data_IF_604951588958
#
_entry.id   IF_604951588958
#
_cell.length_a   1.000
_cell.length_b   1.000
_cell.length_c   1.000
_cell.angle_alpha   90.00
_cell.angle_beta   90.00
_cell.angle_gamma   90.00
#
_symmetry.space_group_name_H-M   'P 1'
#
loop_
_entity.id
_entity.type
_entity.pdbx_description
1 polymer ?
#
# COMPACT_ATOMS: atom_id res chain seq x y z
N UNK A 1 -8.13 -30.04 25.72
CA UNK A 1 -9.38 -28.93 25.93
C UNK A 1 -9.23 -28.36 24.52
N UNK A 2 -10.32 -28.36 23.87
CA UNK A 2 -10.42 -27.34 22.16
C UNK A 2 -10.57 -26.43 22.81
N UNK A 3 -9.95 -25.56 21.83
CA UNK A 3 -9.75 -23.84 22.00
C UNK A 3 -10.91 -23.25 21.57
N UNK A 4 -11.41 -22.25 21.95
CA UNK A 4 -12.98 -21.77 21.79
C UNK A 4 -12.79 -21.35 20.43
N UNK A 5 -13.92 -21.73 19.52
CA UNK A 5 -14.11 -21.64 18.65
C UNK A 5 -15.52 -20.64 18.49
N UNK A 6 -15.19 -19.49 17.60
CA UNK A 6 -16.66 -18.50 17.54
C UNK A 6 -17.60 -19.43 16.61
N UNK A 7 -18.96 -18.76 16.75
CA UNK A 7 -20.08 -19.50 15.92
C UNK A 7 -19.95 -18.85 14.01
N UNK A 8 -19.33 -17.78 14.28
CA UNK A 8 -19.16 -17.22 13.34
C UNK A 8 -18.36 -17.63 12.11
N UNK A 9 -16.65 -18.19 13.03
CA UNK A 9 -16.16 -19.30 12.45
C UNK A 9 -16.19 -20.51 12.19
N UNK A 10 -17.02 -21.00 12.93
CA UNK A 10 -17.70 -22.33 12.30
C UNK A 10 -18.16 -22.27 11.20
N UNK A 11 -19.67 -21.21 11.08
CA UNK A 11 -20.53 -21.22 10.02
C UNK A 11 -19.75 -20.96 8.24
N UNK A 12 -18.76 -19.95 8.68
CA UNK A 12 -17.81 -19.15 7.71
C UNK A 12 -16.81 -20.41 7.40
N UNK A 13 -16.76 -21.22 7.91
CA UNK A 13 -15.65 -23.31 7.19
C UNK A 13 -16.87 -23.39 6.75
N UNK A 14 -18.15 -23.99 7.70
CA UNK A 14 -18.63 -24.38 6.79
C UNK A 14 -19.21 -24.07 5.76
N UNK A 15 -19.79 -23.05 5.18
CA UNK A 15 -20.18 -22.21 4.20
C UNK A 15 -19.78 -22.56 3.03
N UNK A 16 -18.02 -22.14 3.28
CA UNK A 16 -17.23 -22.28 1.88
C UNK A 16 -16.95 -23.35 1.57
N UNK A 17 -17.26 -24.56 2.68
CA UNK A 17 -16.66 -25.92 2.08
C UNK A 17 -17.94 -26.35 1.50
N UNK A 18 -19.36 -25.63 1.38
CA UNK A 18 -20.13 -26.06 0.57
C UNK A 18 -20.24 -25.08 -0.33
N UNK A 19 -19.71 -24.41 -0.64
CA UNK A 19 -19.20 -23.07 -1.58
C UNK A 19 -18.60 -22.94 -2.69
N UNK A 20 -18.02 -23.64 -2.82
CA UNK A 20 -16.37 -23.47 -3.69
C UNK A 20 -16.28 -22.14 -4.71
N UNK A 21 -17.54 -22.22 -5.19
CA UNK A 21 -17.67 -21.22 -6.14
C UNK A 21 -17.74 -19.81 -5.20
N UNK A 22 -17.87 -19.55 -4.31
CA UNK A 22 -17.66 -18.22 -3.42
C UNK A 22 -15.77 -18.09 -3.28
N UNK A 23 -15.18 -19.01 -3.61
CA UNK A 23 -13.52 -19.25 -3.46
C UNK A 23 -13.22 -18.40 -4.75
N UNK A 24 -13.29 -18.04 -5.67
CA UNK A 24 -13.45 -18.29 -6.63
C UNK A 24 -13.91 -16.39 -7.05
N UNK A 25 -14.91 -16.34 -6.16
CA UNK A 25 -15.60 -14.93 -6.67
C UNK A 25 -14.90 -14.04 -5.56
N UNK A 26 -14.30 -14.70 -4.65
CA UNK A 26 -13.38 -13.81 -4.06
C UNK A 26 -12.21 -13.63 -4.06
N UNK A 27 -11.52 -14.78 -5.35
CA UNK A 27 -10.38 -14.68 -6.07
C UNK A 27 -10.40 -13.37 -6.85
N UNK A 28 -11.75 -13.36 -7.68
CA UNK A 28 -11.89 -12.14 -8.28
C UNK A 28 -11.98 -10.71 -7.96
N UNK A 29 -13.01 -10.30 -6.69
CA UNK A 29 -13.13 -9.62 -5.81
C UNK A 29 -12.16 -9.07 -5.78
N UNK A 30 -10.43 -9.84 -4.92
CA UNK A 30 -9.75 -9.26 -4.62
C UNK A 30 -8.49 -8.60 -5.76
N UNK A 31 -8.65 -9.81 -6.79
CA UNK A 31 -7.68 -8.95 -8.17
C UNK A 31 -8.18 -7.94 -8.33
N UNK A 32 -9.69 -7.13 -8.51
CA UNK A 32 -10.07 -5.91 -9.03
C UNK A 32 -9.16 -4.51 -8.08
N UNK A 33 -8.92 -4.81 -7.19
CA UNK A 33 -7.85 -3.69 -6.31
C UNK A 33 -7.23 -4.34 -5.70
N UNK A 34 -6.98 -5.58 -4.47
CA UNK A 34 -5.98 -5.78 -4.08
C UNK A 34 -4.58 -6.48 -4.51
N UNK A 35 -5.00 -7.48 -5.60
CA UNK A 35 -3.80 -7.87 -6.49
C UNK A 35 -2.98 -7.06 -7.61
N UNK A 36 -3.58 -5.74 -8.35
CA UNK A 36 -3.25 -5.07 -8.72
C UNK A 36 -1.40 -4.33 -8.27
N UNK A 37 -0.19 -4.97 -8.95
CA UNK A 37 0.71 -3.91 -9.17
C UNK A 37 0.77 -2.94 -9.07
N UNK A 38 1.72 -2.45 -8.59
CA UNK A 38 1.95 -0.78 -8.38
C UNK A 38 1.83 -0.19 -9.93
N UNK A 39 2.23 -0.63 -11.22
CA UNK A 39 2.52 -0.21 -12.72
C UNK A 39 0.99 -0.52 -12.85
N UNK A 40 0.19 -1.55 -12.48
CA UNK A 40 -1.53 -1.74 -12.86
C UNK A 40 -2.18 -0.46 -12.46
N UNK A 41 -1.43 -0.31 -10.80
CA UNK A 41 -3.03 0.91 -10.02
C UNK A 41 -2.64 2.21 -10.91
N UNK A 42 -1.54 2.81 -10.93
CA UNK A 42 -0.82 4.05 -11.57
C UNK A 42 0.45 3.93 -12.15
N UNK A 43 0.51 4.31 -13.08
CA UNK A 43 1.96 4.46 -13.80
C UNK A 43 2.97 5.48 -12.57
N UNK A 44 4.02 4.69 -12.16
CA UNK A 44 5.15 4.87 -11.64
C UNK A 44 5.57 6.35 -12.10
N UNK A 45 5.06 7.91 -11.33
CA UNK A 45 5.55 9.08 -11.56
C UNK A 45 7.16 9.05 -12.65
N UNK A 46 7.35 9.77 -13.54
CA UNK A 46 8.48 9.42 -13.47
C UNK A 46 9.44 10.20 -12.22
N UNK A 47 10.57 9.33 -11.64
CA UNK A 47 11.18 9.68 -10.77
C UNK A 47 11.62 11.32 -11.32
N UNK A 48 11.44 12.02 -10.13
CA UNK A 48 11.38 13.69 -9.94
C UNK A 48 12.92 13.99 -10.37
N UNK A 49 13.60 14.66 -11.10
CA UNK A 49 14.38 15.00 -11.41
C UNK A 49 15.27 15.25 -9.78
N UNK A 50 15.97 14.54 -9.00
CA UNK A 50 16.71 14.90 -7.92
C UNK A 50 16.96 16.39 -7.74
N UNK A 51 16.85 17.07 -6.81
CA UNK A 51 17.33 18.78 -6.08
C UNK A 51 18.80 18.40 -6.45
N UNK A 52 19.33 18.62 -7.58
CA UNK A 52 20.73 18.89 -7.81
C UNK A 52 21.23 18.98 -6.54
N UNK A 53 21.88 18.63 -6.54
CA UNK A 53 22.70 19.07 -4.42
C UNK A 53 23.49 20.49 -4.52
N UNK A 54 22.84 21.29 -4.39
CA UNK A 54 22.82 22.51 -4.35
C UNK A 54 21.71 23.48 -3.38
N UNK A 55 22.15 23.33 -2.17
CA UNK A 55 21.48 23.57 -1.20
C UNK A 55 22.29 25.30 -0.85
N UNK A 56 20.86 26.34 -0.90
CA UNK A 56 21.09 27.39 -0.64
C UNK A 56 22.80 28.19 -0.46
N UNK A 57 23.29 28.07 -1.60
CA UNK A 57 25.01 28.57 -1.01
C UNK A 57 25.01 29.79 -2.04
N UNK A 58 23.47 30.96 -1.99
CA UNK A 58 22.79 32.19 -2.70
C UNK A 58 22.38 33.13 -1.41
N UNK A 59 22.28 32.31 0.23
CA UNK A 59 21.94 33.20 0.89
C UNK A 59 21.90 33.73 2.24
N UNK A 60 23.16 33.26 2.27
CA UNK A 60 24.15 33.89 3.69
C UNK A 60 25.18 34.81 2.83
N UNK A 61 24.80 36.49 2.71
CA UNK A 61 25.96 37.20 2.80
C UNK A 61 26.27 37.73 4.21
N UNK A 62 27.14 37.39 4.89
CA UNK A 62 27.30 38.66 6.46
C UNK A 62 27.50 39.65 6.28
N UNK A 63 26.40 40.90 6.75
CA UNK A 63 26.61 42.24 6.90
C UNK A 63 28.46 42.77 7.48
N UNK A 64 28.98 43.44 6.41
CA UNK A 64 30.20 44.29 6.60
C UNK A 64 30.33 44.58 8.21
N UNK A 65 31.67 43.64 9.03
CA UNK A 65 31.57 44.14 10.63
C UNK A 65 31.89 45.72 10.67
N UNK A 66 31.48 46.51 11.53
CA UNK A 66 32.05 47.84 11.71
C UNK A 66 33.20 48.11 13.09
N UNK A 67 34.42 48.40 12.07
CA UNK A 67 35.93 48.14 12.92
C UNK A 67 35.78 49.28 14.19
#
# INVERSE_FOLDING_TARGET
MAMYESDLTKFMREYLARHPEEVESQKAGRAIWWDKTAETRAPLPAPAKAPRAGGNEATFTAPPGNE
#
